data_IF_862971969741
#
_entry.id   IF_862971969741
#
_cell.length_a   1.000
_cell.length_b   1.000
_cell.length_c   1.000
_cell.angle_alpha   90.00
_cell.angle_beta   90.00
_cell.angle_gamma   90.00
#
_symmetry.space_group_name_H-M   'P 1'
#
loop_
_entity.id
_entity.type
_entity.pdbx_description
1 polymer ?
#
# COMPACT_ATOMS: atom_id res chain seq x y z
N UNK A 1 35.72 24.49 -1.30
CA UNK A 1 34.22 24.66 -1.44
C UNK A 1 33.63 23.28 -2.04
N UNK A 2 33.87 22.86 -2.45
CA UNK A 2 33.03 21.59 -3.14
C UNK A 2 33.04 20.25 -2.85
N UNK A 3 33.31 20.09 -1.17
CA UNK A 3 33.30 19.00 -0.84
C UNK A 3 31.70 18.68 0.36
N UNK A 4 31.24 19.92 0.68
CA UNK A 4 29.84 19.46 1.38
C UNK A 4 28.59 19.62 0.65
N UNK A 5 28.74 19.99 -0.55
CA UNK A 5 27.44 19.72 -1.35
C UNK A 5 27.27 17.84 -2.14
N UNK A 6 28.54 17.35 -1.68
CA UNK A 6 28.35 16.19 -2.59
C UNK A 6 28.01 15.04 -1.11
N UNK A 7 28.37 15.86 -0.14
CA UNK A 7 27.60 14.91 1.23
C UNK A 7 25.84 15.00 1.16
N UNK A 8 25.38 15.99 1.13
CA UNK A 8 23.92 16.43 0.83
C UNK A 8 23.37 15.97 -0.32
N UNK A 9 23.70 15.77 -1.24
CA UNK A 9 23.39 15.05 -2.37
C UNK A 9 23.27 13.82 -1.87
N UNK A 10 24.30 12.89 -1.62
CA UNK A 10 24.19 10.94 -1.10
C UNK A 10 23.22 10.65 -0.17
N UNK A 11 23.12 12.13 0.88
CA UNK A 11 22.45 11.56 1.74
C UNK A 11 20.91 11.59 1.91
N UNK A 12 20.30 12.53 0.38
CA UNK A 12 18.93 12.88 0.20
C UNK A 12 18.72 11.35 -0.99
N UNK A 13 20.06 10.94 -1.50
CA UNK A 13 19.63 9.80 -2.27
C UNK A 13 19.40 8.86 -1.72
N UNK A 14 20.11 8.41 -0.39
CA UNK A 14 19.79 7.12 0.74
C UNK A 14 17.97 7.50 1.21
N UNK A 15 17.74 8.41 1.42
CA UNK A 15 16.38 8.25 2.24
C UNK A 15 15.67 8.21 0.60
N UNK A 16 15.92 8.52 -0.35
CA UNK A 16 14.49 8.35 -1.56
C UNK A 16 14.65 6.90 -2.12
N UNK A 17 15.70 6.38 -1.96
CA UNK A 17 15.87 4.94 -2.35
C UNK A 17 15.11 3.85 -1.20
N UNK A 18 14.70 4.06 -0.22
CA UNK A 18 13.63 3.15 0.59
C UNK A 18 12.66 3.15 0.83
N UNK A 19 12.21 4.85 0.15
CA UNK A 19 10.36 4.85 0.17
C UNK A 19 10.59 5.63 -1.11
N UNK A 20 11.27 5.02 -2.22
CA UNK A 20 11.38 5.41 -3.63
C UNK A 20 9.96 6.62 -4.13
N UNK A 21 10.58 7.61 -4.56
CA UNK A 21 9.06 8.30 -4.98
C UNK A 21 8.03 8.18 -5.57
N UNK A 22 6.78 8.12 -5.41
CA UNK A 22 5.84 7.86 -6.24
C UNK A 22 4.42 8.63 -6.40
N UNK A 23 4.05 8.69 -7.56
CA UNK A 23 2.78 9.53 -7.81
C UNK A 23 2.26 8.78 -9.06
N UNK A 24 0.67 8.70 -8.94
CA UNK A 24 -0.08 8.29 -10.39
C UNK A 24 0.11 8.74 -11.67
N UNK A 25 0.12 10.26 -11.35
CA UNK A 25 0.83 11.21 -12.15
C UNK A 25 -0.46 11.05 -13.69
N UNK A 26 -1.39 10.39 -13.75
CA UNK A 26 -2.41 10.17 -14.94
C UNK A 26 -2.29 8.42 -15.34
N UNK A 27 -1.53 8.01 -13.97
CA UNK A 27 -1.64 6.23 -15.01
C UNK A 27 -3.00 5.26 -14.52
N UNK A 28 -2.99 4.45 -15.79
CA UNK A 28 -4.50 4.22 -15.66
C UNK A 28 -3.60 2.36 -16.15
N UNK A 29 -4.29 1.34 -15.52
CA UNK A 29 -3.66 0.29 -15.14
C UNK A 29 -5.20 -0.05 -15.51
N UNK A 30 -5.24 -1.05 -16.34
CA UNK A 30 -6.13 -1.83 -16.53
C UNK A 30 -6.09 -3.33 -17.03
N UNK A 31 -7.48 -4.15 -15.79
CA UNK A 31 -6.89 -5.82 -16.34
C UNK A 31 -8.40 -6.25 -17.10
N UNK A 32 -8.41 -7.46 -16.67
CA UNK A 32 -9.83 -8.20 -17.38
C UNK A 32 -11.04 -7.45 -16.97
N UNK A 33 -10.92 -7.15 -15.60
CA UNK A 33 -12.56 -6.73 -14.99
C UNK A 33 -12.66 -5.67 -14.20
N UNK A 34 -10.83 -4.50 -14.53
CA UNK A 34 -10.92 -3.55 -13.23
C UNK A 34 -10.24 -2.59 -14.07
N UNK A 35 -10.65 -1.28 -13.52
CA UNK A 35 -9.45 -0.10 -13.94
C UNK A 35 -8.81 0.54 -12.23
N UNK A 36 -7.78 0.79 -12.95
CA UNK A 36 -7.28 1.09 -11.83
C UNK A 36 -6.47 3.13 -12.11
N UNK A 37 -7.29 3.81 -11.53
CA UNK A 37 -6.45 5.29 -12.01
C UNK A 37 -7.07 6.11 -10.76
N UNK A 38 -6.10 7.72 -10.59
CA UNK A 38 -6.73 8.12 -9.52
C UNK A 38 -8.02 8.63 -9.71
N UNK A 39 -8.39 8.97 -8.03
CA UNK A 39 -9.22 9.24 -7.52
C UNK A 39 -9.98 10.93 -7.99
N UNK A 40 -10.97 10.46 -8.73
CA UNK A 40 -11.98 12.02 -8.75
C UNK A 40 -13.21 12.61 -7.58
N UNK A 41 -13.04 13.77 -8.09
CA UNK A 41 -14.25 14.38 -7.20
C UNK A 41 -15.89 13.70 -7.60
N UNK A 42 -15.93 13.31 -8.83
CA UNK A 42 -17.22 12.70 -9.12
C UNK A 42 -17.06 11.00 -8.29
N UNK A 43 -16.10 10.52 -7.98
CA UNK A 43 -16.32 9.16 -7.23
C UNK A 43 -16.52 9.48 -5.90
N UNK A 44 -16.99 10.60 -5.13
CA UNK A 44 -17.05 10.58 -3.78
C UNK A 44 -18.17 9.59 -3.21
N UNK A 45 -19.56 9.38 -4.25
CA UNK A 45 -20.83 8.96 -3.79
C UNK A 45 -20.33 7.55 -3.48
N UNK A 46 -19.85 6.74 -4.72
CA UNK A 46 -19.08 5.44 -4.76
C UNK A 46 -18.35 5.10 -3.36
N UNK A 47 -17.31 6.06 -3.22
CA UNK A 47 -16.46 6.16 -1.97
C UNK A 47 -16.96 5.95 -0.51
N UNK A 48 -17.68 6.94 -0.56
CA UNK A 48 -18.68 6.54 0.45
C UNK A 48 -19.42 5.59 0.77
N UNK A 49 -20.68 4.90 0.03
CA UNK A 49 -20.70 3.71 -0.02
C UNK A 49 -20.36 2.86 0.28
N UNK A 50 -19.08 2.65 0.15
CA UNK A 50 -18.32 1.23 0.70
C UNK A 50 -17.46 1.60 2.03
N UNK A 51 -17.25 2.95 2.16
CA UNK A 51 -16.25 3.28 3.05
C UNK A 51 -17.00 3.41 4.76
N UNK A 52 -18.24 3.70 4.29
CA UNK A 52 -19.42 3.79 5.89
C UNK A 52 -19.97 2.34 6.39
N UNK A 53 -19.26 1.59 5.35
CA UNK A 53 -20.07 0.00 5.58
C UNK A 53 -18.80 -0.87 7.17
N UNK A 54 -19.67 -0.46 7.76
CA UNK A 54 -18.75 -1.29 9.21
C UNK A 54 -17.96 -2.59 8.58
N UNK A 55 -17.15 -2.97 8.99
CA UNK A 55 -15.92 -3.90 9.08
C UNK A 55 -15.15 -3.83 7.86
N UNK A 56 -15.33 -2.50 6.85
CA UNK A 56 -14.65 -2.28 5.51
C UNK A 56 -13.53 -1.76 6.04
N UNK A 57 -13.09 -0.56 7.19
CA UNK A 57 -12.63 0.25 7.62
C UNK A 57 -11.30 -0.56 8.76
N UNK A 58 -12.43 -1.20 9.50
CA UNK A 58 -11.70 -1.68 10.67
C UNK A 58 -10.69 -3.03 9.94
N UNK A 59 -11.33 -3.36 8.97
CA UNK A 59 -10.07 -4.48 8.64
C UNK A 59 -8.64 -4.36 7.81
N UNK A 60 -8.88 -2.64 7.96
CA UNK A 60 -7.70 -1.99 7.78
C UNK A 60 -6.75 -0.74 8.66
N UNK A 61 -7.71 -1.31 9.79
CA UNK A 61 -7.37 -0.65 11.36
C UNK A 61 -7.73 1.14 11.22
N UNK A 62 -8.75 1.24 10.24
CA UNK A 62 -9.33 2.51 10.20
C UNK A 62 -11.26 2.92 10.76
N UNK A 63 -11.63 3.37 11.44
CA UNK A 63 -12.90 3.49 11.32
C UNK A 63 -14.39 3.63 10.01
N UNK A 64 -15.16 3.06 10.06
CA UNK A 64 -15.86 3.37 8.54
C UNK A 64 -16.34 4.96 8.76
N UNK A 65 -16.62 5.20 7.48
CA UNK A 65 -17.02 6.58 7.66
C UNK A 65 -18.17 7.01 7.97
N UNK A 66 -18.29 8.16 9.05
CA UNK A 66 -19.71 8.31 9.71
C UNK A 66 -20.32 9.44 8.76
N UNK A 67 -20.06 9.93 7.77
CA UNK A 67 -20.21 10.85 7.10
C UNK A 67 -19.37 11.17 5.75
N UNK A 68 -20.58 11.19 4.97
CA UNK A 68 -20.24 11.61 3.13
C UNK A 68 -18.87 12.92 2.97
N UNK A 69 -19.21 13.81 4.35
CA UNK A 69 -18.07 14.96 4.25
C UNK A 69 -16.64 14.91 4.82
N UNK A 70 -16.57 13.29 6.16
CA UNK A 70 -15.44 12.48 6.22
C UNK A 70 -14.91 12.12 5.08
N UNK A 71 -15.48 11.06 4.09
CA UNK A 71 -14.99 10.57 2.71
C UNK A 71 -14.59 11.38 1.91
N UNK A 72 -15.35 12.76 1.59
CA UNK A 72 -14.46 13.86 1.09
C UNK A 72 -13.48 14.25 1.41
N UNK A 73 -12.93 14.98 2.60
CA UNK A 73 -11.86 14.93 3.30
C UNK A 73 -10.56 13.94 2.68
N UNK A 74 -11.09 12.91 2.74
CA UNK A 74 -10.31 11.48 2.40
C UNK A 74 -9.75 11.12 1.15
N UNK A 75 -10.69 11.70 0.48
CA UNK A 75 -10.54 11.59 -0.75
C UNK A 75 -10.11 12.65 -1.58
N UNK A 76 -10.21 13.78 -0.55
CA UNK A 76 -9.34 15.15 -1.13
C UNK A 76 -8.14 14.68 -1.05
N UNK A 77 -7.25 14.40 0.54
CA UNK A 77 -6.56 13.88 0.71
C UNK A 77 -5.76 12.74 -0.44
N UNK A 78 -6.51 11.63 -1.07
CA UNK A 78 -6.08 11.17 -1.89
C UNK A 78 -5.86 11.89 -3.35
N UNK A 79 -6.91 12.68 -4.15
CA UNK A 79 -6.78 13.52 -5.29
C UNK A 79 -5.48 14.06 -4.87
N UNK A 80 -4.91 15.14 -3.92
CA UNK A 80 -4.01 15.80 -3.28
C UNK A 80 -2.48 14.85 -3.42
N UNK A 81 -2.51 14.20 -2.74
CA UNK A 81 -1.45 13.00 -2.36
C UNK A 81 -0.81 12.52 -3.79
N UNK A 82 -2.03 12.42 -4.57
CA UNK A 82 -1.86 11.22 -5.78
C UNK A 82 -0.72 9.80 -6.04
N UNK A 83 -1.47 8.92 -4.25
CA UNK A 83 -0.45 7.86 -4.62
C UNK A 83 -2.11 6.70 -3.82
N UNK A 84 -3.00 7.01 -4.49
CA UNK A 84 -3.88 6.40 -4.02
C UNK A 84 -4.68 5.86 -5.57
N UNK A 85 -4.86 4.73 -6.09
CA UNK A 85 -5.38 4.56 -6.72
C UNK A 85 -6.97 4.02 -6.93
N UNK A 86 -7.95 4.40 -7.68
CA UNK A 86 -9.23 4.25 -7.11
C UNK A 86 -9.76 2.73 -7.77
N UNK A 87 -10.06 1.57 -7.01
CA UNK A 87 -10.67 0.52 -8.08
C UNK A 87 -11.97 0.23 -8.06
N UNK A 88 -11.53 0.46 -10.18
CA UNK A 88 -13.06 0.60 -10.41
C UNK A 88 -13.64 -0.30 -11.05
N UNK A 89 -14.85 -0.81 -11.06
CA UNK A 89 -15.34 -2.13 -12.37
C UNK A 89 -15.41 -1.54 -13.78
N UNK A 90 -14.80 -2.03 -14.42
CA UNK A 90 -14.45 -1.75 -15.96
C UNK A 90 -16.26 -2.06 -16.67
N UNK A 91 -16.98 -2.72 -16.28
CA UNK A 91 -17.91 -2.06 -17.38
C UNK A 91 -19.23 -1.35 -16.64
N UNK A 92 -18.91 -0.73 -15.48
CA UNK A 92 -19.87 0.98 -14.94
C UNK A 92 -19.02 2.01 -14.33
N UNK A 93 -17.56 1.71 -14.50
CA UNK A 93 -16.54 2.55 -13.40
C UNK A 93 -17.08 2.99 -12.22
N UNK A 94 -17.86 1.99 -12.03
CA UNK A 94 -18.20 2.25 -10.14
C UNK A 94 -16.73 1.76 -9.53
N UNK A 95 -16.50 2.96 -8.63
CA UNK A 95 -15.14 3.19 -7.73
C UNK A 95 -16.09 1.53 -6.25
N UNK A 96 -15.11 0.49 -6.26
CA UNK A 96 -15.30 -0.89 -5.40
C UNK A 96 -14.03 -0.79 -4.53
N UNK A 97 -13.56 0.25 -4.52
CA UNK A 97 -12.23 -0.27 -3.55
C UNK A 97 -11.00 0.95 -4.00
N UNK A 98 -9.75 1.33 -3.07
CA UNK A 98 -8.42 2.02 -3.70
C UNK A 98 -7.74 0.76 -3.23
N UNK A 99 -6.60 1.13 -3.49
CA UNK A 99 -5.06 0.75 -3.43
C UNK A 99 -4.09 1.90 -3.11
N UNK A 100 -3.61 1.86 -1.96
CA UNK A 100 -2.63 3.11 -1.67
C UNK A 100 -1.26 2.43 -1.95
N UNK A 101 -0.18 3.27 -2.39
CA UNK A 101 1.14 3.43 -2.69
C UNK A 101 2.19 4.24 -1.54
N UNK A 102 1.75 3.45 -0.33
CA UNK A 102 2.67 4.69 1.06
C UNK A 102 4.04 4.17 1.18
N UNK A 103 4.18 5.08 2.29
CA UNK A 103 5.50 4.73 2.69
C UNK A 103 5.66 4.30 3.81
N UNK A 104 6.45 3.06 3.92
CA UNK A 104 6.46 2.41 5.54
C UNK A 104 7.46 3.17 6.27
N UNK A 105 6.49 3.05 7.37
CA UNK A 105 7.32 3.86 8.74
C UNK A 105 8.16 3.71 9.18
N UNK A 106 9.05 2.62 9.05
CA UNK A 106 10.00 1.25 9.77
C UNK A 106 11.07 1.60 8.82
N UNK A 107 11.38 2.87 8.31
CA UNK A 107 13.14 3.10 7.58
C UNK A 107 14.28 2.41 9.17
N UNK A 108 13.93 2.92 10.06
CA UNK A 108 15.25 2.47 10.87
C UNK A 108 14.71 1.39 11.57
N UNK A 109 14.28 0.88 11.37
CA UNK A 109 13.64 -0.72 11.63
C UNK A 109 14.22 -2.03 10.66
N UNK A 110 14.17 -1.23 9.67
CA UNK A 110 14.41 -1.95 8.07
C UNK A 110 15.62 -2.02 7.56
N UNK A 111 16.43 -1.89 8.49
CA UNK A 111 17.79 -1.16 7.24
C UNK A 111 18.76 -2.19 6.86
N UNK A 112 17.79 -3.37 7.05
CA UNK A 112 18.38 -4.02 5.01
C UNK A 112 18.22 -3.39 4.36
N UNK A 113 16.95 -2.55 3.92
CA UNK A 113 16.25 -1.91 3.11
C UNK A 113 17.29 -0.63 2.22
N UNK A 114 17.69 -0.38 3.45
CA UNK A 114 18.28 1.03 3.15
C UNK A 114 19.05 1.34 1.59
N UNK A 115 19.50 0.17 1.03
CA UNK A 115 19.82 0.32 -0.67
C UNK A 115 18.96 0.00 -1.52
N UNK A 116 17.90 0.12 -1.28
CA UNK A 116 17.00 -0.87 -2.37
C UNK A 116 15.34 0.22 -2.37
N UNK A 117 14.91 0.38 -3.60
CA UNK A 117 13.45 1.18 -3.81
C UNK A 117 12.75 -0.09 -3.31
N UNK A 118 11.97 0.80 -2.67
CA UNK A 118 10.45 -0.25 -2.13
C UNK A 118 9.09 0.76 -1.77
N UNK A 119 8.48 0.33 -1.60
CA UNK A 119 6.93 0.81 -1.12
C UNK A 119 5.90 -0.12 0.11
N UNK A 120 5.04 0.07 0.59
CA UNK A 120 4.25 -0.35 0.90
C UNK A 120 2.76 0.05 0.49
N UNK A 121 2.18 -1.76 0.10
CA UNK A 121 0.89 -1.54 -0.50
C UNK A 121 0.14 -1.64 0.53
N UNK A 122 -0.99 -0.74 0.51
CA UNK A 122 -2.60 -1.03 1.56
C UNK A 122 -3.71 -0.67 0.24
N UNK A 123 -4.79 -1.59 1.21
CA UNK A 123 -5.81 -1.72 -0.01
C UNK A 123 -7.09 -2.09 1.10
N UNK A 124 -8.10 -1.52 0.54
CA UNK A 124 -9.25 -1.76 0.90
C UNK A 124 -10.59 -2.19 -0.56
N UNK A 125 -11.47 -2.78 0.26
CA UNK A 125 -12.27 -3.45 -1.24
C UNK A 125 -14.15 -3.18 -0.48
N UNK A 126 -14.47 -2.80 -0.93
CA UNK A 126 -16.33 -3.12 -0.65
C UNK A 126 -16.32 -4.84 -0.27
N UNK A 127 -17.53 -4.66 0.51
CA UNK A 127 -17.98 -6.04 0.91
C UNK A 127 -18.53 -6.98 -0.01
N UNK A 128 -19.23 -5.90 -0.99
CA UNK A 128 -20.35 -6.75 -1.47
C UNK A 128 -19.24 -7.46 -2.88
N UNK A 129 -18.29 -6.98 -2.86
CA UNK A 129 -16.91 -7.60 -4.01
C UNK A 129 -15.76 -8.52 -3.05
N UNK A 130 -16.25 -9.31 -1.95
CA UNK A 130 -15.42 -9.89 -1.34
C UNK A 130 -15.40 -11.13 -1.91
N UNK A 131 -14.50 -12.14 -1.79
CA UNK A 131 -14.54 -13.49 -2.64
C UNK A 131 -14.48 -13.77 -4.06
N UNK A 132 -14.56 -12.87 -4.83
CA UNK A 132 -14.41 -13.01 -6.14
C UNK A 132 -13.24 -12.46 -6.69
N UNK A 133 -11.99 -12.70 -6.01
CA UNK A 133 -10.60 -12.34 -6.99
C UNK A 133 -10.20 -11.09 -7.04
N UNK A 134 -11.07 -10.34 -6.97
CA UNK A 134 -10.76 -8.49 -7.48
C UNK A 134 -9.82 -8.15 -6.97
N UNK A 135 -9.41 -8.15 -6.02
CA UNK A 135 -8.17 -7.78 -4.97
C UNK A 135 -7.03 -8.21 -5.43
N UNK A 136 -6.66 -9.80 -5.63
CA UNK A 136 -5.68 -10.14 -5.79
C UNK A 136 -5.21 -9.52 -7.62
N UNK A 137 -6.23 -9.45 -8.47
CA UNK A 137 -6.20 -9.02 -9.70
C UNK A 137 -6.09 -7.63 -9.66
N UNK A 138 -6.49 -6.62 -8.98
CA UNK A 138 -5.78 -5.75 -8.98
C UNK A 138 -4.66 -5.39 -7.82
N UNK A 139 -3.84 -5.54 -7.26
CA UNK A 139 -2.58 -6.06 -6.54
C UNK A 139 -1.62 -6.56 -7.16
N UNK A 140 -1.75 -7.22 -8.11
CA UNK A 140 -0.80 -7.96 -9.04
C UNK A 140 -1.04 -6.61 -9.80
N UNK A 141 -2.04 -6.59 -10.87
CA UNK A 141 -1.35 -5.53 -11.68
C UNK A 141 -0.61 -4.13 -11.26
N UNK A 142 -0.98 -3.52 -10.21
CA UNK A 142 0.32 -2.66 -9.37
C UNK A 142 1.51 -3.22 -9.22
N UNK A 143 1.66 -4.52 -8.54
CA UNK A 143 3.09 -4.71 -8.53
C UNK A 143 3.26 -5.10 -10.09
N UNK A 144 3.29 -5.60 -10.84
CA UNK A 144 3.71 -5.74 -12.40
C UNK A 144 3.98 -3.87 -12.73
N UNK A 145 3.10 -2.91 -12.78
CA UNK A 145 3.22 -1.70 -12.93
C UNK A 145 4.43 -1.17 -12.22
N UNK A 146 4.64 -1.01 -10.82
CA UNK A 146 5.85 -1.23 -10.05
C UNK A 146 7.09 -1.62 -10.14
N UNK A 147 6.95 -2.84 -10.55
CA UNK A 147 8.24 -4.00 -10.44
C UNK A 147 9.02 -3.72 -12.43
N UNK A 148 7.97 -3.65 -13.39
CA UNK A 148 8.55 -3.84 -14.43
C UNK A 148 8.63 -2.30 -15.08
N UNK A 149 7.90 -1.26 -14.60
CA UNK A 149 7.59 0.30 -15.19
C UNK A 149 8.46 1.13 -14.29
N UNK A 150 8.47 0.66 -12.90
CA UNK A 150 9.32 1.88 -11.92
C UNK A 150 10.30 1.29 -11.21
N UNK A 151 10.78 0.08 -11.58
CA UNK A 151 11.99 -0.65 -11.03
C UNK A 151 12.61 -0.44 -9.71
N UNK A 152 10.83 -0.91 -8.91
CA UNK A 152 10.90 -1.24 -7.47
C UNK A 152 11.76 -2.72 -7.64
N UNK A 153 12.45 -3.00 -6.05
CA UNK A 153 13.54 -3.90 -5.75
C UNK A 153 12.25 -4.59 -4.76
N UNK A 154 11.24 -3.95 -4.00
CA UNK A 154 10.77 -5.09 -3.25
C UNK A 154 9.38 -4.49 -3.10
N UNK A 155 8.70 -4.86 -2.21
CA UNK A 155 7.46 -4.31 -1.66
C UNK A 155 6.61 -5.00 -0.73
N UNK A 156 6.15 -4.11 0.33
CA UNK A 156 5.32 -4.79 1.63
C UNK A 156 4.30 -4.53 1.62
N UNK A 157 3.37 -5.18 2.45
CA UNK A 157 2.46 -5.32 3.36
C UNK A 157 2.05 -5.69 4.32
N UNK A 158 1.31 -5.02 4.99
CA UNK A 158 0.86 -5.54 6.21
C UNK A 158 -0.68 -5.88 6.80
N UNK A 159 -0.95 -7.26 7.21
CA UNK A 159 -2.21 -7.21 7.59
C UNK A 159 -2.03 -7.86 9.13
N UNK A 160 -3.21 -7.00 9.92
CA UNK A 160 -3.95 -7.39 11.12
C UNK A 160 -3.97 -8.95 11.18
N UNK A 161 -3.04 -10.06 12.45
CA UNK A 161 -3.63 -11.25 12.25
C UNK A 161 -5.02 -12.07 12.15
N UNK A 162 -6.33 -10.95 12.48
CA UNK A 162 -7.49 -11.67 12.66
C UNK A 162 -7.95 -11.44 11.24
N UNK A 163 -7.43 -10.94 10.27
CA UNK A 163 -7.92 -10.19 8.44
C UNK A 163 -7.23 -11.57 7.99
N UNK A 164 -8.04 -12.59 7.61
CA UNK A 164 -7.20 -13.84 7.41
C UNK A 164 -7.81 -13.94 5.72
N UNK A 165 -8.59 -12.56 5.60
CA UNK A 165 -9.15 -11.77 4.06
C UNK A 165 -7.81 -11.29 3.09
N UNK A 166 -7.14 -10.14 4.34
CA UNK A 166 -5.76 -9.89 3.62
C UNK A 166 -4.54 -10.65 3.10
N UNK A 167 -4.74 -11.39 4.10
CA UNK A 167 -3.38 -12.84 4.04
C UNK A 167 -3.56 -13.79 3.28
N UNK A 168 -4.83 -13.97 2.53
CA UNK A 168 -5.02 -14.91 1.63
C UNK A 168 -4.85 -13.93 0.73
N UNK A 169 -5.14 -12.41 0.10
CA UNK A 169 -4.51 -11.63 -1.11
C UNK A 169 -3.08 -12.03 -1.23
N UNK A 170 -2.29 -11.10 -0.32
CA UNK A 170 -1.16 -11.22 0.36
C UNK A 170 -0.44 -12.59 0.01
N UNK A 171 -0.68 -13.66 0.13
CA UNK A 171 -0.01 -15.28 -0.21
C UNK A 171 -0.72 -15.19 -1.43
N UNK A 172 -1.25 -14.88 -2.31
CA UNK A 172 -1.83 -15.42 -3.57
C UNK A 172 -0.86 -14.35 -4.69
N UNK A 173 -0.88 -12.74 -4.18
CA UNK A 173 0.15 -12.54 -4.83
C UNK A 173 1.63 -12.49 -4.56
N UNK A 174 2.08 -13.47 -4.28
CA UNK A 174 3.46 -13.93 -4.13
C UNK A 174 4.17 -13.35 -2.64
N UNK A 175 3.38 -12.26 -1.95
CA UNK A 175 4.57 -12.33 -0.77
C UNK A 175 4.29 -12.66 0.46
N UNK A 176 5.66 -13.03 1.03
CA UNK A 176 5.98 -14.10 1.94
C UNK A 176 6.08 -13.26 3.68
N UNK A 177 5.50 -14.30 4.59
CA UNK A 177 5.69 -13.52 6.07
C UNK A 177 7.20 -13.06 6.41
N UNK A 178 7.71 -11.63 6.33
CA UNK A 178 8.83 -11.20 6.91
C UNK A 178 8.54 -10.73 8.28
N UNK A 179 7.85 -10.19 9.03
CA UNK A 179 8.07 -9.34 10.70
C UNK A 179 6.51 -9.69 11.16
N UNK A 180 6.66 -10.40 12.43
CA UNK A 180 5.63 -9.81 13.67
C UNK A 180 5.48 -8.37 13.74
N UNK A 181 4.79 -7.45 13.94
CA UNK A 181 4.40 -6.29 14.09
C UNK A 181 3.20 -6.40 15.29
N UNK A 182 3.22 -5.03 16.41
CA UNK A 182 1.92 -4.82 17.26
C UNK A 182 1.81 -3.37 16.47
N UNK A 183 0.60 -3.35 16.11
CA UNK A 183 0.32 -2.23 15.44
C UNK A 183 -0.57 -1.56 15.65
N UNK A 184 -1.25 -0.17 15.90
CA UNK A 184 -2.20 0.72 16.84
C UNK A 184 -3.07 0.97 15.72
N UNK A 185 -3.91 0.89 15.98
CA UNK A 185 -5.12 1.23 15.26
C UNK A 185 -5.35 2.57 15.40
N UNK A 186 -6.12 3.14 14.19
CA UNK A 186 -6.61 4.27 14.67
C UNK A 186 -7.50 4.88 15.47
N UNK A 187 -8.35 3.42 16.14
CA UNK A 187 -9.48 3.50 16.91
C UNK A 187 -8.43 3.51 18.70
N UNK A 188 -7.12 3.18 18.53
CA UNK A 188 -6.25 3.37 19.52
C UNK A 188 -6.31 1.46 20.02
N UNK A 189 -6.71 0.82 19.48
CA UNK A 189 -6.23 -0.19 19.90
C UNK A 189 -5.17 -1.01 19.56
N UNK A 190 -4.65 -1.92 20.31
CA UNK A 190 -3.15 -2.65 19.79
C UNK A 190 -3.67 -3.73 19.49
N UNK A 191 -3.16 -4.61 18.07
CA UNK A 191 -3.35 -5.74 17.33
C UNK A 191 -1.79 -6.14 17.08
N UNK A 192 -2.25 -7.64 16.97
CA UNK A 192 -0.86 -8.64 16.34
C UNK A 192 -0.94 -8.30 14.61
N UNK A 193 0.20 -8.42 13.84
CA UNK A 193 -0.43 -8.21 12.60
C UNK A 193 1.13 -8.68 11.97
N UNK A 194 1.39 -8.93 10.43
CA UNK A 194 2.30 -9.84 10.19
C UNK A 194 2.99 -8.77 8.63
N UNK A 195 4.07 -8.29 8.73
CA UNK A 195 4.41 -7.61 7.69
C UNK A 195 5.09 -8.55 6.34
N UNK A 196 4.54 -8.41 5.45
CA UNK A 196 4.78 -9.32 4.58
C UNK A 196 5.72 -8.75 3.21
N UNK A 197 6.56 -9.66 2.85
CA UNK A 197 7.82 -8.80 2.02
C UNK A 197 7.17 -9.93 0.37
N UNK A 198 7.49 -9.17 -0.91
CA UNK A 198 7.13 -9.55 -2.30
C UNK A 198 8.80 -8.57 -2.73
N UNK A 199 9.72 -9.58 -2.87
CA UNK A 199 10.82 -8.89 -3.72
C UNK A 199 10.92 -8.91 -5.08
N UNK A 200 11.43 -8.01 -6.18
CA UNK A 200 11.31 -8.55 -7.49
C UNK A 200 12.25 -9.28 -7.68
N UNK A 201 11.22 -10.39 -8.55
CA UNK A 201 11.84 -11.73 -8.85
C UNK A 201 12.75 -11.50 -10.39
N UNK A 202 13.07 -10.70 -11.17
CA UNK A 202 13.70 -9.65 -11.76
C UNK A 202 15.45 -9.71 -11.50
N UNK A 203 15.33 -9.30 -10.30
CA UNK A 203 16.32 -8.99 -9.95
C UNK A 203 16.72 -9.87 -8.69
N UNK A 204 18.41 -9.22 -8.67
CA UNK A 204 19.44 -10.45 -7.77
C UNK A 204 19.49 -9.24 -6.83
N UNK A 205 18.71 -9.21 -5.80
CA UNK A 205 18.61 -8.63 -4.53
C UNK A 205 19.12 -9.57 -3.46
N UNK A 206 20.41 -9.12 -2.97
CA UNK A 206 20.79 -9.97 -1.60
C UNK A 206 20.47 -8.84 -0.29
N UNK A 207 19.55 -9.29 0.83
CA UNK A 207 19.20 -8.83 2.05
C UNK A 207 20.40 -8.78 3.22
N UNK A 208 20.81 -8.22 3.48
CA UNK A 208 22.01 -8.30 5.03
C UNK A 208 21.15 -8.46 6.11
N UNK A 209 21.09 -9.41 6.90
CA UNK A 209 20.21 -9.73 8.01
C UNK A 209 21.23 -10.00 9.03
N UNK A 210 22.81 -9.62 9.16
CA UNK A 210 23.51 -9.34 9.61
C UNK A 210 23.22 -8.30 11.21
N UNK A 211 22.17 -7.30 11.41
CA UNK A 211 21.42 -6.66 12.35
C UNK A 211 20.62 -7.28 12.72
N UNK A 212 19.87 -8.37 12.35
CA UNK A 212 18.40 -8.73 13.22
C UNK A 212 18.52 -8.58 14.47
N UNK A 213 18.12 -7.21 15.00
CA UNK A 213 17.38 -7.35 16.25
C UNK A 213 16.06 -7.38 16.24
N UNK A 214 15.20 -7.98 17.53
CA UNK A 214 13.67 -8.81 17.27
C UNK A 214 13.19 -7.37 17.43
N UNK A 215 12.61 -6.46 16.81
CA UNK A 215 12.15 -5.22 16.90
C UNK A 215 10.50 -5.41 17.36
N UNK A 216 10.45 -5.09 18.64
CA UNK A 216 9.18 -5.15 19.52
C UNK A 216 8.57 -3.53 19.32
N UNK A 217 7.86 -2.94 18.63
CA UNK A 217 7.67 -1.93 18.57
C UNK A 217 6.35 -1.08 19.59
N UNK A 218 6.58 -0.09 20.91
CA UNK A 218 5.71 0.18 21.65
C UNK A 218 4.54 0.84 20.84
#
# INVERSE_FOLDING_TARGET
>A
MLSFQLHKSELNVRGENMNAHFRINGKVIETERLILRAFKQTDLESFYEYASVEGVGEMAGWKHHESIDESRKIMDSFINNDKVFAICLKENNKVIGSIGIEKYGLEDALTEFKNYRGRELGYVLSKDYWGKGLMPEAVNAVIEYLFNELDYDFLLCGYYNFNERSKRVQTKCGFRPYRSLTMTTQMGTKEQGTLMLLMNPNKNIKLDFSHRETLIFE
#
